data_IF_646228336782
#
_entry.id   IF_646228336782
#
_cell.length_a   1.000
_cell.length_b   1.000
_cell.length_c   1.000
_cell.angle_alpha   90.00
_cell.angle_beta   90.00
_cell.angle_gamma   90.00
#
_symmetry.space_group_name_H-M   'P 1'
#
loop_
_entity.id
_entity.type
_entity.pdbx_description
1 polymer ?
#
# COMPACT_ATOMS: atom_id res chain seq x y z
N UNK A 1 -18.47 -10.52 2.81
CA UNK A 1 -18.66 -10.63 1.40
C UNK A 1 -19.55 -9.83 1.17
N UNK A 2 -19.51 -9.46 0.39
CA UNK A 2 -20.39 -7.71 -0.16
C UNK A 2 -21.03 -8.09 -1.68
N UNK A 3 -22.10 -9.20 -1.92
CA UNK A 3 -22.15 -8.86 -3.32
C UNK A 3 -22.06 -7.35 -3.88
N UNK A 4 -21.45 -7.25 -4.90
CA UNK A 4 -22.02 -5.82 -5.73
C UNK A 4 -22.70 -6.16 -6.55
N UNK A 5 -23.69 -5.32 -6.73
CA UNK A 5 -25.05 -5.39 -7.65
C UNK A 5 -24.21 -4.53 -8.96
N UNK A 6 -23.99 -5.31 -10.01
CA UNK A 6 -23.50 -4.58 -11.02
C UNK A 6 -24.17 -3.36 -11.36
N UNK A 7 -23.02 -2.53 -12.01
CA UNK A 7 -23.32 -1.66 -13.13
C UNK A 7 -24.31 -2.29 -14.87
N UNK A 8 -25.37 -1.91 -15.10
CA UNK A 8 -26.09 -2.13 -15.70
C UNK A 8 -25.37 -2.42 -17.11
N UNK A 9 -25.07 -3.45 -17.35
CA UNK A 9 -24.21 -3.56 -18.96
C UNK A 9 -23.12 -4.67 -19.16
N UNK A 10 -22.60 -5.07 -17.94
CA UNK A 10 -21.96 -6.03 -18.84
C UNK A 10 -21.45 -7.10 -17.01
N UNK A 11 -22.07 -8.17 -17.10
CA UNK A 11 -22.05 -9.35 -16.23
C UNK A 11 -20.42 -9.89 -16.28
N UNK A 12 -19.45 -9.11 -15.65
CA UNK A 12 -17.85 -9.38 -14.93
C UNK A 12 -18.13 -10.92 -14.62
N UNK A 13 -17.87 -11.41 -14.61
CA UNK A 13 -17.45 -12.83 -14.00
C UNK A 13 -16.90 -12.61 -12.43
N UNK A 14 -16.97 -12.95 -11.49
CA UNK A 14 -16.31 -12.64 -10.20
C UNK A 14 -14.91 -13.29 -10.23
N UNK A 15 -14.44 -13.09 -11.16
CA UNK A 15 -12.81 -13.21 -11.20
C UNK A 15 -11.96 -11.51 -11.33
N UNK A 16 -12.29 -10.54 -10.86
CA UNK A 16 -11.54 -9.46 -10.81
C UNK A 16 -11.97 -7.98 -9.62
N UNK A 17 -11.33 -7.70 -8.80
CA UNK A 17 -10.52 -6.58 -7.76
C UNK A 17 -10.79 -5.43 -8.76
N UNK A 18 -11.77 -4.85 -8.26
CA UNK A 18 -12.10 -3.14 -9.15
C UNK A 18 -12.19 -2.35 -7.83
N UNK A 19 -10.90 -1.23 -8.08
CA UNK A 19 -10.89 0.11 -7.89
C UNK A 19 -11.75 0.79 -8.46
N UNK A 20 -12.52 1.35 -7.82
CA UNK A 20 -13.17 2.73 -8.59
C UNK A 20 -13.23 3.70 -7.90
N UNK A 21 -13.83 5.19 -9.09
CA UNK A 21 -13.52 6.45 -8.72
C UNK A 21 -12.23 6.55 -8.84
N UNK A 22 -11.02 6.52 -9.44
CA UNK A 22 -10.26 7.10 -9.77
C UNK A 22 -10.27 8.40 -10.98
N UNK A 23 -9.26 8.81 -11.03
CA UNK A 23 -9.09 9.94 -12.01
C UNK A 23 -7.78 10.02 -12.57
N UNK A 24 -7.72 9.67 -13.92
CA UNK A 24 -6.92 9.34 -14.92
C UNK A 24 -6.11 10.43 -15.21
N UNK A 25 -5.08 11.26 -14.53
CA UNK A 25 -4.28 12.44 -15.05
C UNK A 25 -3.42 12.52 -16.14
N UNK A 26 -3.30 11.34 -16.65
CA UNK A 26 -2.18 10.64 -18.03
C UNK A 26 -1.46 10.12 -17.57
N UNK A 27 -0.36 10.51 -18.55
CA UNK A 27 1.47 9.88 -18.47
C UNK A 27 2.16 10.81 -18.87
N UNK A 28 3.34 11.24 -18.01
CA UNK A 28 4.42 12.26 -18.76
C UNK A 28 5.92 11.78 -18.55
N UNK A 29 6.50 11.09 -19.53
CA UNK A 29 7.92 11.34 -19.75
C UNK A 29 9.10 11.86 -18.82
N UNK A 30 9.39 10.43 -17.85
CA UNK A 30 10.51 10.50 -16.42
C UNK A 30 11.73 9.65 -17.10
N UNK A 31 13.15 10.18 -16.25
CA UNK A 31 14.02 9.96 -16.80
C UNK A 31 14.40 8.59 -15.87
N UNK A 32 14.23 8.62 -14.36
CA UNK A 32 14.26 7.63 -13.67
C UNK A 32 12.96 7.05 -13.35
N UNK A 33 13.27 5.56 -13.11
CA UNK A 33 11.59 5.03 -12.85
C UNK A 33 11.49 5.35 -11.01
N UNK A 34 12.31 5.72 -10.65
CA UNK A 34 12.42 5.91 -9.10
C UNK A 34 12.86 6.42 -8.30
N UNK A 35 13.03 7.66 -9.12
CA UNK A 35 13.39 9.32 -8.38
C UNK A 35 12.08 9.72 -8.00
N UNK A 36 12.10 9.91 -6.58
CA UNK A 36 10.74 10.40 -5.98
C UNK A 36 10.73 11.95 -5.79
N UNK A 37 11.76 12.50 -6.16
CA UNK A 37 11.94 14.30 -6.06
C UNK A 37 11.36 14.34 -7.94
N UNK A 38 11.69 13.75 -8.91
CA UNK A 38 11.41 13.69 -10.06
C UNK A 38 10.04 13.82 -10.13
N UNK A 39 9.43 12.41 -9.73
CA UNK A 39 7.86 11.51 -9.69
C UNK A 39 7.51 12.34 -8.84
N UNK A 40 7.58 13.43 -7.99
CA UNK A 40 6.57 14.41 -6.73
C UNK A 40 6.76 15.59 -7.61
N UNK A 41 7.84 16.04 -8.59
CA UNK A 41 7.62 17.04 -9.63
C UNK A 41 6.53 17.01 -10.51
N UNK A 42 7.01 15.63 -11.07
CA UNK A 42 5.56 15.08 -12.37
C UNK A 42 4.31 15.18 -11.42
N UNK A 43 3.67 14.85 -10.63
CA UNK A 43 2.54 14.80 -10.22
C UNK A 43 1.74 16.18 -9.71
N UNK A 44 3.09 16.87 -9.39
CA UNK A 44 2.49 18.29 -9.20
C UNK A 44 1.94 19.27 -10.45
N UNK A 45 3.46 19.06 -11.70
CA UNK A 45 3.24 19.16 -12.79
C UNK A 45 1.84 18.66 -13.23
N UNK A 46 1.12 17.99 -13.50
CA UNK A 46 -0.17 17.42 -14.19
C UNK A 46 -1.08 17.75 -13.61
N UNK A 47 -1.04 17.92 -11.98
CA UNK A 47 -2.04 18.48 -11.15
C UNK A 47 -2.52 19.89 -11.62
N UNK A 48 -1.33 20.52 -11.82
CA UNK A 48 -1.31 22.14 -12.47
C UNK A 48 -2.04 22.35 -13.70
N UNK A 49 -1.26 21.56 -14.92
CA UNK A 49 -2.01 21.27 -16.22
C UNK A 49 -3.83 21.46 -15.63
N UNK A 50 -3.78 19.83 -15.42
CA UNK A 50 -5.29 19.53 -15.04
C UNK A 50 -6.18 21.10 -14.37
N UNK A 51 -5.61 21.95 -13.85
CA UNK A 51 -6.02 22.78 -13.03
C UNK A 51 -6.13 24.07 -14.08
N UNK A 52 -5.33 23.93 -14.73
CA UNK A 52 -5.57 25.34 -16.05
C UNK A 52 -6.36 24.51 -16.86
N UNK A 53 -6.15 23.51 -17.47
CA UNK A 53 -7.02 22.75 -18.12
C UNK A 53 -8.84 23.28 -18.06
N UNK A 54 -9.15 23.13 -16.31
CA UNK A 54 -10.23 23.17 -15.91
C UNK A 54 -10.89 24.61 -15.49
N UNK A 55 -10.13 25.27 -15.84
CA UNK A 55 -11.18 26.68 -16.14
C UNK A 55 -12.04 26.69 -17.02
N UNK A 56 -12.55 26.38 -18.17
CA UNK A 56 -13.07 26.19 -19.60
C UNK A 56 -14.41 25.40 -19.27
N UNK A 57 -14.75 24.62 -18.52
CA UNK A 57 -15.74 23.87 -18.35
C UNK A 57 -16.12 23.11 -16.87
N UNK A 58 -17.41 23.79 -16.52
CA UNK A 58 -18.23 23.37 -15.51
C UNK A 58 -18.62 22.00 -15.81
N UNK A 59 -18.27 21.27 -14.77
CA UNK A 59 -19.37 20.15 -14.27
C UNK A 59 -19.46 18.19 -15.18
N UNK A 60 -18.83 18.59 -16.30
CA UNK A 60 -19.63 17.34 -17.09
C UNK A 60 -18.87 16.08 -17.56
N UNK A 61 -17.26 16.43 -18.22
CA UNK A 61 -16.43 15.26 -18.04
C UNK A 61 -15.53 14.96 -17.10
N UNK A 62 -15.64 14.72 -16.15
CA UNK A 62 -14.85 14.34 -15.21
C UNK A 62 -14.77 12.03 -15.46
N UNK A 63 -14.03 11.87 -16.39
CA UNK A 63 -14.18 10.53 -17.05
C UNK A 63 -13.45 9.71 -15.58
N UNK A 64 -14.66 8.84 -14.98
CA UNK A 64 -13.82 8.13 -14.08
C UNK A 64 -13.76 6.60 -14.32
N UNK A 65 -12.87 6.53 -14.05
CA UNK A 65 -11.75 5.33 -14.49
C UNK A 65 -12.26 4.39 -13.62
N UNK A 66 -11.87 2.82 -13.47
CA UNK A 66 -11.83 2.09 -12.44
C UNK A 66 -10.23 1.00 -12.84
N UNK A 67 -9.84 0.65 -12.25
CA UNK A 67 -8.75 -0.56 -11.94
C UNK A 67 -9.34 -1.79 -12.04
N UNK A 68 -9.17 -2.83 -12.96
CA UNK A 68 -9.58 -4.26 -12.52
C UNK A 68 -8.22 -5.24 -12.59
N UNK A 69 -8.13 -5.85 -11.42
CA UNK A 69 -7.18 -6.34 -11.44
C UNK A 69 -7.51 -8.05 -11.38
N UNK A 70 -6.89 -9.05 -11.82
CA UNK A 70 -7.00 -10.00 -12.02
C UNK A 70 -7.33 -11.44 -10.82
N UNK A 71 -8.01 -11.47 -10.28
CA UNK A 71 -8.28 -12.94 -8.76
C UNK A 71 -7.43 -13.92 -9.28
N UNK A 72 -7.17 -14.21 -10.87
CA UNK A 72 -6.42 -15.40 -11.28
C UNK A 72 -4.92 -15.24 -11.32
N UNK A 73 -4.10 -16.55 -11.33
CA UNK A 73 -2.80 -16.53 -10.52
C UNK A 73 -2.03 -16.36 -12.26
N UNK A 74 -3.02 -16.93 -13.31
CA UNK A 74 -2.00 -16.92 -14.23
C UNK A 74 -1.99 -15.50 -15.54
N UNK A 75 -2.73 -14.41 -15.03
CA UNK A 75 -2.31 -12.93 -15.56
C UNK A 75 -1.46 -12.18 -14.45
N UNK A 76 -0.45 -11.26 -15.41
CA UNK A 76 0.08 -10.51 -14.69
C UNK A 76 -0.20 -9.56 -15.12
N UNK A 77 -1.20 -8.96 -16.13
CA UNK A 77 -2.02 -8.43 -16.76
C UNK A 77 -3.17 -7.58 -15.93
N UNK A 78 -3.61 -5.88 -15.90
CA UNK A 78 -4.45 -5.29 -15.46
C UNK A 78 -5.01 -4.40 -16.30
N UNK A 79 -6.19 -3.85 -16.18
CA UNK A 79 -6.68 -2.97 -17.30
C UNK A 79 -7.54 -1.77 -16.12
N UNK A 80 -7.10 -0.56 -16.53
CA UNK A 80 -8.01 0.64 -16.48
C UNK A 80 -9.19 0.93 -17.50
N UNK A 81 -10.37 0.71 -17.31
CA UNK A 81 -12.03 0.66 -17.23
C UNK A 81 -12.31 2.11 -17.74
N UNK A 82 -13.23 2.55 -18.86
CA UNK A 82 -14.19 3.49 -18.14
C UNK A 82 -15.45 3.30 -17.32
N UNK A 83 -15.36 4.05 -16.50
CA UNK A 83 -16.65 3.21 -15.18
C UNK A 83 -18.04 3.59 -15.85
N UNK A 84 -18.34 4.24 -16.70
CA UNK A 84 -19.41 4.76 -17.50
C UNK A 84 -19.69 3.47 -18.24
N UNK A 85 -18.85 3.30 -18.93
CA UNK A 85 -18.90 2.52 -20.76
C UNK A 85 -18.46 1.08 -20.50
N UNK A 86 -17.84 0.74 -19.13
CA UNK A 86 -17.01 -0.34 -18.88
C UNK A 86 -16.43 -0.78 -19.88
N UNK A 87 -15.67 0.00 -20.90
CA UNK A 87 -14.86 -0.17 -22.09
C UNK A 87 -13.03 -0.09 -21.28
N UNK A 88 -12.38 -0.90 -22.10
CA UNK A 88 -10.54 -1.22 -21.44
C UNK A 88 -10.60 0.16 -22.60
N UNK A 89 -10.11 1.18 -21.35
CA UNK A 89 -9.28 2.38 -21.69
C UNK A 89 -8.04 1.87 -21.95
N UNK A 90 -7.17 1.55 -21.32
CA UNK A 90 -5.82 0.54 -21.33
C UNK A 90 -5.55 0.00 -20.28
N UNK A 91 -4.81 -1.21 -20.70
CA UNK A 91 -4.00 -2.50 -20.32
C UNK A 91 -2.73 -2.49 -19.99
N UNK A 92 -2.30 -2.66 -18.62
CA UNK A 92 -0.63 -2.72 -18.27
C UNK A 92 -0.55 -4.18 -18.24
N UNK A 93 0.73 -4.56 -18.88
CA UNK A 93 1.60 -5.88 -18.18
C UNK A 93 2.75 -5.11 -16.91
N UNK A 94 1.89 -6.28 -16.07
CA UNK A 94 2.68 -5.77 -14.58
C UNK A 94 4.44 -5.73 -14.91
N UNK A 95 4.53 -6.41 -15.93
CA UNK A 95 6.10 -6.79 -16.06
C UNK A 95 6.97 -5.84 -16.96
N UNK A 96 5.98 -4.58 -17.07
CA UNK A 96 6.63 -3.65 -17.88
C UNK A 96 6.58 -2.68 -16.39
N UNK A 97 6.12 -2.95 -15.56
CA UNK A 97 5.96 -1.79 -14.43
C UNK A 97 7.40 -1.95 -13.57
N UNK A 98 8.00 -0.59 -13.58
CA UNK A 98 9.62 -0.79 -12.67
C UNK A 98 9.05 -0.05 -11.74
N UNK A 99 8.35 0.54 -11.48
CA UNK A 99 8.01 1.16 -9.80
C UNK A 99 6.75 1.75 -9.89
N UNK A 100 6.06 1.48 -7.98
CA UNK A 100 4.78 2.53 -7.87
C UNK A 100 5.43 2.88 -6.79
N UNK A 101 3.98 4.00 -6.64
CA UNK A 101 4.09 4.69 -5.07
C UNK A 101 3.26 5.20 -4.95
N UNK A 102 2.66 5.49 -3.50
CA UNK A 102 1.55 6.34 -3.29
C UNK A 102 2.58 8.21 -3.28
N UNK A 103 1.85 9.22 -3.62
CA UNK A 103 2.32 10.41 -3.60
C UNK A 103 0.99 11.04 -2.76
N UNK A 104 1.19 11.94 -1.97
CA UNK A 104 0.57 12.39 -1.33
C UNK A 104 0.51 13.67 -1.53
N UNK A 105 0.11 15.13 -1.99
CA UNK A 105 0.02 16.44 -2.13
C UNK A 105 -0.57 16.80 -1.15
N UNK A 106 -0.41 17.72 -0.41
CA UNK A 106 -0.91 18.80 0.71
C UNK A 106 -3.06 18.61 1.43
N UNK A 107 -3.01 18.28 2.02
CA UNK A 107 -4.05 17.68 2.70
C UNK A 107 -5.71 17.45 1.67
N UNK A 108 -5.56 16.14 0.92
CA UNK A 108 -7.00 15.52 1.19
C UNK A 108 -6.32 14.97 -0.83
N UNK A 109 -4.95 15.27 -1.39
CA UNK A 109 -5.02 14.26 -2.85
C UNK A 109 -4.34 13.23 -2.28
N UNK A 110 -4.43 12.10 -2.63
CA UNK A 110 -3.78 11.06 -2.68
C UNK A 110 -3.23 10.55 -4.11
N UNK A 111 -2.86 10.11 -4.34
CA UNK A 111 -2.44 9.71 -5.81
C UNK A 111 -1.66 8.07 -6.09
N UNK A 112 -1.86 7.43 -6.58
CA UNK A 112 -0.97 5.96 -7.18
C UNK A 112 -0.33 6.75 -8.15
N UNK A 113 0.62 6.34 -8.68
CA UNK A 113 1.70 6.49 -9.37
C UNK A 113 2.56 5.47 -10.10
N UNK A 114 2.64 5.00 -11.35
CA UNK A 114 4.10 4.08 -11.76
C UNK A 114 4.19 4.19 -12.74
N UNK A 115 5.53 3.77 -12.70
CA UNK A 115 6.80 3.92 -13.73
C UNK A 115 6.75 2.58 -15.38
N UNK A 116 6.42 3.03 -15.93
CA UNK A 116 6.24 1.96 -16.87
C UNK A 116 6.85 2.31 -17.95
N UNK A 117 7.90 0.98 -18.21
CA UNK A 117 9.17 1.33 -19.52
C UNK A 117 8.22 0.71 -20.74
N UNK A 118 7.80 1.51 -21.93
CA UNK A 118 7.48 1.64 -23.08
C UNK A 118 7.91 1.01 -23.96
N UNK A 119 6.81 -0.03 -24.79
CA UNK A 119 7.30 -1.37 -25.37
C UNK A 119 8.71 -0.76 -26.21
N UNK A 120 9.59 -1.34 -26.36
CA UNK A 120 10.50 -0.97 -27.75
C UNK A 120 10.51 -1.14 -29.05
N UNK A 121 10.02 -0.11 -29.78
CA UNK A 121 9.44 -0.01 -30.93
C UNK A 121 10.23 -1.15 -31.67
N UNK A 122 9.22 -1.80 -32.76
CA UNK A 122 9.73 -2.99 -33.86
C UNK A 122 10.85 -2.41 -34.86
N UNK A 123 11.59 -3.25 -35.29
CA UNK A 123 12.74 -2.75 -35.77
C UNK A 123 12.28 -1.59 -37.49
N UNK A 124 10.98 -1.98 -37.68
CA UNK A 124 10.42 -1.79 -39.30
C UNK A 124 10.11 0.29 -38.73
N UNK A 125 10.43 0.36 -37.13
CA UNK A 125 10.51 1.77 -37.16
C UNK A 125 11.26 3.30 -36.94
N UNK A 126 11.67 4.04 -37.38
CA UNK A 126 13.10 4.96 -37.89
C UNK A 126 12.78 5.07 -36.67
N UNK A 127 14.75 5.64 -36.28
CA UNK A 127 15.04 5.89 -34.87
C UNK A 127 14.61 6.92 -34.21
N UNK A 128 13.12 7.24 -33.69
CA UNK A 128 12.99 8.42 -32.89
C UNK A 128 13.84 8.51 -31.53
N UNK A 129 14.52 9.80 -31.86
CA UNK A 129 15.56 10.14 -30.94
C UNK A 129 15.06 9.44 -29.15
N UNK A 130 16.41 8.75 -29.33
CA UNK A 130 15.84 7.89 -28.08
C UNK A 130 16.30 8.21 -26.49
N UNK A 131 15.39 9.48 -26.35
CA UNK A 131 15.25 9.17 -24.71
C UNK A 131 15.08 8.05 -24.26
N UNK A 132 15.43 7.15 -23.68
CA UNK A 132 15.07 5.82 -22.90
C UNK A 132 14.97 6.13 -21.59
N UNK A 133 13.74 6.69 -21.92
CA UNK A 133 13.10 7.17 -20.45
C UNK A 133 11.99 6.04 -20.26
N UNK A 134 10.96 6.59 -19.21
CA UNK A 134 10.03 5.68 -18.65
C UNK A 134 8.69 6.90 -18.35
N UNK A 135 7.09 6.02 -19.16
CA UNK A 135 5.96 6.85 -18.67
C UNK A 135 5.36 6.96 -17.45
N UNK A 136 5.32 7.79 -16.77
CA UNK A 136 4.67 8.13 -15.35
C UNK A 136 3.41 7.99 -15.51
N UNK A 137 2.50 7.59 -15.13
CA UNK A 137 1.40 7.07 -14.96
C UNK A 137 0.93 7.78 -13.83
N UNK A 138 -0.39 8.96 -13.63
CA UNK A 138 -0.75 9.07 -12.81
C UNK A 138 -2.13 9.00 -12.41
N UNK A 139 -2.49 8.77 -11.26
CA UNK A 139 -4.56 8.50 -11.08
C UNK A 139 -4.20 9.28 -9.61
N UNK A 140 -5.29 10.11 -9.54
CA UNK A 140 -5.83 10.42 -8.94
C UNK A 140 -7.02 9.37 -7.46
N UNK A 141 -7.08 9.21 -6.43
CA UNK A 141 -7.79 8.53 -5.75
C UNK A 141 -8.54 9.57 -4.56
N UNK A 142 -9.55 9.25 -4.73
CA UNK A 142 -10.81 9.84 -3.47
C UNK A 142 -10.24 9.74 -2.45
N UNK A 143 -9.35 8.96 -2.02
CA UNK A 143 -8.94 8.63 -0.46
C UNK A 143 -7.58 7.42 -0.85
N UNK A 144 -6.75 7.71 0.51
CA UNK A 144 -5.80 6.97 0.69
C UNK A 144 -5.93 5.68 1.13
N UNK A 145 -7.30 5.16 1.18
CA UNK A 145 -7.83 3.96 1.09
C UNK A 145 -7.90 3.37 -0.51
N UNK A 146 -8.00 4.11 -1.24
CA UNK A 146 -8.31 3.44 -2.31
C UNK A 146 -6.53 3.52 -3.09
N UNK A 147 -5.95 4.15 -2.73
CA UNK A 147 -4.46 4.02 -3.02
C UNK A 147 -3.85 2.80 -2.27
N UNK A 148 -4.69 2.21 -1.32
CA UNK A 148 -4.02 1.22 -0.02
C UNK A 148 -4.22 0.02 -0.46
N UNK A 149 -5.46 -0.42 -1.41
CA UNK A 149 -5.90 -1.50 -2.25
C UNK A 149 -5.49 -1.31 -3.85
N UNK A 150 -5.31 -0.23 -4.54
CA UNK A 150 -4.57 -0.13 -5.66
C UNK A 150 -3.23 -0.52 -5.25
N UNK A 151 -2.09 -0.41 -4.70
CA UNK A 151 -1.07 -0.79 -4.18
C UNK A 151 -0.79 -2.25 -3.80
N UNK A 152 -1.37 -2.40 -2.55
CA UNK A 152 -2.38 -3.93 -2.39
C UNK A 152 -1.93 -5.13 -3.57
N UNK A 153 -3.06 -4.39 -4.54
CA UNK A 153 -2.98 -5.66 -6.11
C UNK A 153 -1.66 -5.74 -6.83
N UNK A 154 -0.89 -4.71 -6.86
CA UNK A 154 0.29 -4.12 -7.75
C UNK A 154 1.49 -5.31 -6.68
N UNK A 155 0.93 -4.93 -5.68
CA UNK A 155 2.00 -5.84 -4.68
C UNK A 155 1.94 -7.33 -4.64
N UNK A 156 0.48 -7.54 -4.60
CA UNK A 156 -0.02 -9.13 -4.65
C UNK A 156 0.74 -9.97 -6.36
N UNK A 157 0.05 -9.27 -7.28
CA UNK A 157 0.76 -9.11 -8.58
C UNK A 157 2.52 -9.41 -8.48
N UNK A 158 3.39 -8.62 -8.07
CA UNK A 158 4.53 -8.94 -7.76
C UNK A 158 4.69 -9.70 -7.42
N UNK A 159 4.35 -10.09 -5.84
CA UNK A 159 4.78 -11.44 -5.31
C UNK A 159 4.66 -12.72 -6.57
N UNK A 160 3.29 -13.10 -7.17
CA UNK A 160 3.29 -13.83 -8.18
C UNK A 160 3.96 -14.33 -8.94
N UNK A 161 4.43 -12.83 -9.83
CA UNK A 161 5.01 -12.78 -10.98
C UNK A 161 6.77 -13.21 -10.21
N UNK A 162 7.17 -13.03 -9.21
CA UNK A 162 8.57 -13.32 -8.43
C UNK A 162 8.73 -15.12 -8.23
N UNK A 163 7.23 -15.62 -7.47
CA UNK A 163 6.80 -17.20 -7.63
C UNK A 163 7.51 -17.67 -8.64
N UNK A 164 6.38 -17.48 -9.71
CA UNK A 164 6.46 -17.83 -11.00
C UNK A 164 8.02 -18.37 -12.01
N UNK A 165 9.00 -17.17 -11.46
CA UNK A 165 9.84 -17.02 -12.23
C UNK A 165 11.14 -18.22 -11.40
N UNK A 166 11.20 -18.38 -10.15
CA UNK A 166 12.45 -19.26 -9.21
C UNK A 166 11.92 -20.11 -8.75
N UNK A 167 11.94 -21.76 -8.51
CA UNK A 167 11.84 -22.36 -8.13
C UNK A 167 12.22 -22.11 -6.39
N UNK A 168 12.14 -22.58 -5.36
CA UNK A 168 12.06 -22.11 -3.47
C UNK A 168 13.48 -22.10 -2.79
N UNK A 169 14.58 -22.33 -3.61
CA UNK A 169 15.71 -22.50 -3.55
C UNK A 169 16.44 -21.07 -3.87
N UNK A 170 16.01 -20.48 -4.67
CA UNK A 170 16.53 -18.61 -4.74
C UNK A 170 15.57 -17.81 -4.45
N UNK A 171 14.10 -17.67 -4.39
CA UNK A 171 12.99 -17.32 -3.63
C UNK A 171 13.61 -16.23 -3.06
N UNK A 172 14.68 -15.41 -2.56
CA UNK A 172 14.58 -14.34 -1.96
C UNK A 172 14.98 -13.09 -1.77
N UNK A 173 14.78 -12.89 -3.56
CA UNK A 173 14.56 -11.10 -4.15
C UNK A 173 13.96 -11.29 -5.38
N UNK A 174 13.04 -10.68 -5.24
CA UNK A 174 12.00 -9.97 -6.34
C UNK A 174 12.98 -9.22 -7.26
N UNK A 175 13.46 -9.38 -8.25
CA UNK A 175 14.40 -8.92 -9.19
C UNK A 175 13.75 -7.39 -9.82
N UNK A 176 12.96 -6.88 -9.48
CA UNK A 176 12.38 -5.60 -9.74
C UNK A 176 13.56 -3.80 -9.17
N UNK A 177 14.89 -4.94 -8.28
CA UNK A 177 15.45 -3.76 -7.65
C UNK A 177 16.55 -4.12 -8.31
N UNK A 178 17.06 -5.12 -9.47
CA UNK A 178 18.65 -4.93 -10.00
C UNK A 178 18.79 -3.98 -11.02
N UNK A 179 19.26 -3.10 -10.67
CA UNK A 179 19.83 -2.13 -12.17
C UNK A 179 20.60 -3.16 -12.92
N UNK A 180 20.64 -2.91 -14.52
CA UNK A 180 21.16 -3.33 -15.26
C UNK A 180 22.74 -3.02 -14.98
N UNK A 181 23.68 -3.82 -15.44
CA UNK A 181 24.69 -4.13 -14.85
C UNK A 181 25.72 -2.98 -15.39
N UNK A 182 25.56 -2.24 -14.30
CA UNK A 182 26.59 -1.27 -14.64
C UNK A 182 27.94 -1.20 -13.73
N UNK A 183 28.99 -1.14 -14.09
CA UNK A 183 30.36 -1.47 -13.33
C UNK A 183 30.31 -0.66 -12.22
N UNK A 184 30.41 0.75 -12.05
CA UNK A 184 30.01 1.84 -11.45
C UNK A 184 28.83 1.88 -10.67
N UNK A 185 27.96 1.19 -10.42
CA UNK A 185 26.86 1.51 -9.25
C UNK A 185 26.96 1.54 -7.75
N UNK A 186 26.97 1.89 -6.97
CA UNK A 186 27.09 1.63 -5.62
C UNK A 186 26.24 0.17 -5.20
N UNK A 187 26.91 -0.58 -4.45
CA UNK A 187 25.86 -1.89 -4.03
C UNK A 187 25.08 -1.28 -3.53
N UNK A 188 23.60 -2.17 -4.60
CA UNK A 188 22.48 -1.83 -4.17
C UNK A 188 22.00 -3.31 -2.94
N UNK A 189 21.81 -2.35 -1.65
CA UNK A 189 21.57 -3.25 -0.75
C UNK A 189 19.88 -3.50 -0.62
N UNK A 190 18.97 -4.93 -0.89
CA UNK A 190 17.49 -4.37 -0.98
C UNK A 190 17.57 -5.64 1.36
N UNK A 191 17.11 -4.42 1.95
CA UNK A 191 16.79 -4.87 3.30
C UNK A 191 15.72 -5.10 3.45
N UNK A 192 14.53 -6.26 4.05
CA UNK A 192 13.29 -6.59 4.06
C UNK A 192 13.11 -6.62 5.60
N UNK A 193 11.79 -6.23 6.18
CA UNK A 193 11.83 -5.40 7.12
C UNK A 193 10.28 -6.14 7.56
N UNK A 194 10.18 -6.82 8.56
CA UNK A 194 8.70 -7.39 9.17
C UNK A 194 8.59 -6.42 10.44
N UNK A 195 7.21 -5.94 9.89
CA UNK A 195 6.55 -5.42 11.19
C UNK A 195 5.57 -6.73 11.54
N UNK A 196 5.56 -6.68 13.46
CA UNK A 196 4.92 -7.47 14.07
C UNK A 196 3.92 -6.42 14.81
N UNK A 197 2.45 -6.77 14.93
CA UNK A 197 1.37 -6.45 14.97
C UNK A 197 0.72 -7.08 16.32
N UNK A 198 1.32 -7.00 17.55
CA UNK A 198 0.60 -7.98 18.74
C UNK A 198 -0.47 -6.61 19.80
N UNK A 199 -1.74 -7.43 20.01
CA UNK A 199 -2.88 -6.47 20.57
C UNK A 199 -3.26 -7.05 22.07
N UNK A 200 -2.97 -6.54 22.93
CA UNK A 200 -3.03 -7.05 24.50
C UNK A 200 -4.12 -6.07 25.16
N UNK A 201 -5.12 -7.00 26.10
CA UNK A 201 -6.08 -6.88 27.01
C UNK A 201 -5.04 -6.89 28.67
N UNK A 202 -5.68 -5.74 29.24
CA UNK A 202 -5.68 -6.14 30.55
C UNK A 202 -6.18 -7.39 30.66
N UNK A 203 -5.21 -8.57 31.69
CA UNK A 203 -5.34 -9.71 32.55
C UNK A 203 -5.08 -9.60 33.90
N UNK A 204 -5.69 -9.22 35.02
CA UNK A 204 -5.03 -9.77 36.08
C UNK A 204 -4.61 -11.51 36.31
N UNK A 205 -5.15 -12.18 35.66
CA UNK A 205 -4.54 -13.85 35.31
C UNK A 205 -3.38 -14.02 34.89
N UNK A 206 -3.38 -13.24 34.46
CA UNK A 206 -2.14 -13.42 33.12
C UNK A 206 -0.43 -12.95 34.42
N UNK A 207 0.73 -13.57 34.30
CA UNK A 207 1.78 -13.26 34.82
C UNK A 207 2.47 -11.69 34.45
N UNK A 208 2.01 -11.44 32.63
CA UNK A 208 2.55 -10.61 32.12
C UNK A 208 1.43 -9.09 32.46
N UNK A 209 0.47 -8.93 33.45
CA UNK A 209 -0.93 -7.89 33.42
C UNK A 209 -1.55 -8.26 32.38
N UNK A 210 -1.15 -9.03 31.22
CA UNK A 210 -2.09 -8.89 29.65
C UNK A 210 -2.24 -9.68 29.15
N UNK A 211 -2.74 -10.11 28.46
CA UNK A 211 -2.98 -11.04 27.64
C UNK A 211 -3.57 -11.11 25.79
N UNK A 212 -2.56 -11.62 24.90
CA UNK A 212 -2.65 -11.09 23.51
C UNK A 212 -4.27 -11.58 23.22
N UNK A 213 -4.55 -10.77 22.11
CA UNK A 213 -6.16 -10.43 21.77
C UNK A 213 -6.29 -11.59 20.55
N UNK A 214 -6.95 -12.81 20.85
CA UNK A 214 -6.79 -13.89 19.64
C UNK A 214 -7.23 -13.31 18.14
N UNK A 215 -6.70 -13.66 17.37
CA UNK A 215 -6.76 -13.31 15.87
C UNK A 215 -7.97 -14.28 15.48
N UNK A 216 -9.01 -13.79 15.07
CA UNK A 216 -10.15 -14.86 14.54
C UNK A 216 -9.74 -14.94 12.97
N UNK A 217 -9.27 -13.99 12.66
CA UNK A 217 -8.72 -14.03 10.80
C UNK A 217 -7.09 -13.60 10.85
N UNK A 218 -6.29 -13.33 9.88
CA UNK A 218 -5.38 -12.97 9.61
C UNK A 218 -5.13 -11.61 9.86
N UNK A 219 -6.53 -10.43 9.69
CA UNK A 219 -6.50 -9.17 10.01
C UNK A 219 -7.80 -8.96 10.64
N UNK A 220 -8.52 -9.52 11.33
CA UNK A 220 -9.56 -9.39 11.97
C UNK A 220 -8.77 -9.70 13.81
N UNK A 221 -9.52 -8.98 14.46
CA UNK A 221 -9.54 -8.77 15.86
C UNK A 221 -10.48 -8.56 16.83
N UNK A 222 -10.40 -9.51 17.87
CA UNK A 222 -12.05 -9.83 18.38
C UNK A 222 -11.63 -8.60 19.90
N UNK A 223 -11.83 -7.70 20.66
CA UNK A 223 -12.23 -7.32 21.35
C UNK A 223 -13.04 -7.69 22.80
N UNK A 224 -12.49 -7.61 23.98
CA UNK A 224 -13.18 -7.26 25.09
C UNK A 224 -13.91 -5.76 25.50
N UNK A 225 -14.75 -5.61 25.22
CA UNK A 225 -15.45 -4.15 25.90
C UNK A 225 -15.32 -3.75 27.09
N UNK A 226 -15.23 -2.64 27.64
CA UNK A 226 -14.54 -2.28 29.14
C UNK A 226 -13.15 -2.43 29.58
N UNK A 227 -12.27 -2.85 29.07
CA UNK A 227 -11.04 -3.09 29.09
C UNK A 227 -9.81 -2.28 28.20
N UNK A 228 -8.69 -2.00 29.25
CA UNK A 228 -7.50 -1.26 28.55
C UNK A 228 -6.98 -1.97 27.37
N UNK A 229 -6.46 -2.02 26.72
CA UNK A 229 -5.74 -2.39 25.37
C UNK A 229 -4.34 -1.70 25.28
N UNK A 230 -3.13 -3.04 24.65
CA UNK A 230 -1.87 -2.56 24.68
C UNK A 230 -1.47 -2.80 23.47
N UNK A 231 -1.38 -1.74 22.20
CA UNK A 231 -1.08 -1.71 21.14
C UNK A 231 0.83 -2.18 21.33
N UNK A 232 1.16 -3.23 20.66
CA UNK A 232 3.01 -3.48 20.95
C UNK A 232 3.11 -4.00 18.93
N UNK A 233 4.25 -2.72 19.10
CA UNK A 233 4.85 -2.77 17.47
C UNK A 233 5.91 -3.32 17.38
N UNK A 234 6.57 -4.50 16.74
CA UNK A 234 7.82 -4.66 16.76
C UNK A 234 8.47 -4.66 15.16
N UNK A 235 9.62 -4.46 14.94
CA UNK A 235 9.82 -4.36 13.55
C UNK A 235 11.32 -5.51 13.82
N UNK A 236 11.68 -6.80 13.13
CA UNK A 236 12.26 -7.64 12.98
C UNK A 236 13.04 -7.18 11.58
N UNK A 237 14.39 -8.18 11.03
CA UNK A 237 14.65 -7.98 10.28
C UNK A 237 14.55 -9.41 9.55
N UNK A 238 13.79 -9.42 8.26
CA UNK A 238 13.67 -10.36 7.09
C UNK A 238 14.86 -10.74 6.21
N UNK A 239 15.56 -12.13 6.28
CA UNK A 239 16.48 -12.47 5.62
C UNK A 239 17.82 -12.30 6.27
N UNK A 240 19.24 -13.50 6.31
CA UNK A 240 20.04 -13.31 6.61
C UNK A 240 21.07 -13.09 5.20
N UNK A 241 20.71 -11.61 5.11
CA UNK A 241 21.99 -10.95 3.81
C UNK A 241 23.10 -10.89 4.49
N UNK A 242 24.57 -11.22 5.03
CA UNK A 242 25.45 -11.43 6.10
C UNK A 242 25.84 -10.23 5.33
N UNK A 243 26.38 -9.56 4.21
CA UNK A 243 26.38 -8.69 3.55
C UNK A 243 26.11 -7.36 3.16
N UNK A 244 24.71 -7.00 3.34
CA UNK A 244 24.13 -6.25 4.03
C UNK A 244 24.12 -5.44 5.43
N UNK A 245 24.53 -4.05 4.84
CA UNK A 245 24.06 -3.12 6.46
C UNK A 245 23.12 -3.14 7.44
N UNK A 246 23.49 -3.39 8.57
CA UNK A 246 22.27 -3.45 9.76
C UNK A 246 21.46 -2.60 9.64
N UNK A 247 20.65 -2.12 9.17
CA UNK A 247 19.34 -1.20 9.05
C UNK A 247 18.80 -1.95 10.65
N UNK A 248 18.90 -0.30 11.15
CA UNK A 248 18.07 -0.87 12.18
C UNK A 248 16.82 0.10 12.76
N UNK A 249 15.83 -0.10 13.30
CA UNK A 249 14.99 1.00 13.31
C UNK A 249 15.58 2.22 14.55
N UNK A 250 15.26 3.58 14.37
CA UNK A 250 15.98 4.22 15.34
C UNK A 250 15.31 4.83 16.02
N UNK A 251 14.42 5.21 15.81
CA UNK A 251 12.97 5.43 16.93
C UNK A 251 11.73 5.68 16.17
N UNK A 252 10.57 5.15 16.62
CA UNK A 252 9.07 5.30 15.92
C UNK A 252 8.95 6.98 16.38
N UNK A 253 8.45 7.89 15.28
CA UNK A 253 7.94 8.95 15.25
C UNK A 253 6.34 8.93 16.18
N UNK A 254 5.45 8.42 16.16
CA UNK A 254 4.21 8.36 16.61
C UNK A 254 3.81 7.40 16.54
N UNK A 255 2.81 6.54 16.79
CA UNK A 255 1.62 5.67 17.01
C UNK A 255 0.38 6.21 17.20
N UNK A 256 -0.58 6.00 16.15
CA UNK A 256 -1.90 6.28 16.14
C UNK A 256 -2.81 5.40 15.72
N UNK A 257 -4.02 5.33 16.03
CA UNK A 257 -5.17 4.82 16.02
C UNK A 257 -6.25 5.06 14.78
N UNK A 258 -7.15 4.74 14.22
CA UNK A 258 -8.50 5.03 13.65
C UNK A 258 -8.98 3.60 13.41
N UNK A 259 -10.73 3.89 13.43
CA UNK A 259 -10.99 2.64 13.27
C UNK A 259 -12.51 3.39 11.74
N UNK A 260 -13.33 1.86 11.70
CA UNK A 260 -13.56 1.84 10.71
C UNK A 260 -12.76 2.07 9.20
N UNK A 261 -13.65 1.70 7.70
CA UNK A 261 -13.36 1.77 6.33
C UNK A 261 -12.88 3.12 6.03
N UNK A 262 -11.95 3.42 5.13
CA UNK A 262 -12.09 4.67 4.45
C UNK A 262 -11.41 5.79 5.35
N UNK A 263 -10.63 5.56 6.55
CA UNK A 263 -9.60 6.24 6.98
C UNK A 263 -8.53 7.44 6.22
N UNK A 264 -8.92 8.68 6.83
CA UNK A 264 -8.41 9.90 6.47
C UNK A 264 -7.19 10.47 7.59
N UNK A 265 -6.20 10.84 6.61
CA UNK A 265 -5.13 11.29 7.60
C UNK A 265 -5.95 11.78 8.95
N UNK A 266 -7.14 12.55 8.84
CA UNK A 266 -7.61 13.54 10.26
C UNK A 266 -8.40 12.56 10.59
N UNK A 267 -8.66 11.36 10.49
CA UNK A 267 -10.01 10.11 11.82
C UNK A 267 -8.16 9.51 12.32
N UNK A 268 -7.26 9.99 12.46
CA UNK A 268 -5.92 9.25 12.99
C UNK A 268 -6.21 9.61 14.69
N UNK A 269 -6.62 9.51 15.46
CA UNK A 269 -6.07 9.40 17.06
C UNK A 269 -4.81 9.02 17.44
N UNK A 270 -4.02 10.07 17.38
CA UNK A 270 -2.74 9.81 18.01
C UNK A 270 -2.36 9.14 19.28
N UNK A 271 -2.01 7.89 19.45
CA UNK A 271 -1.82 7.40 20.81
C UNK A 271 -0.82 7.98 21.67
N UNK A 272 0.33 8.14 21.56
CA UNK A 272 1.85 8.40 21.69
C UNK A 272 3.15 9.08 20.75
N UNK A 273 3.23 9.88 20.82
CA UNK A 273 4.59 10.64 20.03
C UNK A 273 5.82 10.45 20.45
N UNK A 274 6.37 10.03 19.66
CA UNK A 274 7.96 9.21 20.46
C UNK A 274 7.96 8.74 21.26
N UNK A 275 7.68 7.37 21.22
CA UNK A 275 7.48 5.97 22.25
C UNK A 275 8.86 5.76 22.43
N UNK A 276 9.09 5.36 23.58
CA UNK A 276 10.35 5.04 24.17
C UNK A 276 10.72 3.41 23.53
N UNK A 277 11.46 3.19 22.68
CA UNK A 277 11.74 1.74 22.52
C UNK A 277 11.81 0.80 23.83
N UNK A 278 11.50 -0.05 23.97
CA UNK A 278 11.46 -1.39 24.77
C UNK A 278 12.88 -1.61 25.22
N UNK A 279 13.18 -2.15 26.57
CA UNK A 279 14.41 -2.82 26.48
C UNK A 279 14.50 -4.00 26.30
N UNK A 280 15.95 -4.80 25.72
CA UNK A 280 16.01 -5.53 25.02
C UNK A 280 15.36 -6.84 25.58
N UNK A 281 15.10 -7.13 27.20
CA UNK A 281 14.48 -8.21 27.47
C UNK A 281 12.96 -8.01 27.34
N UNK A 282 12.20 -6.88 27.94
CA UNK A 282 11.00 -6.78 27.47
C UNK A 282 10.36 -6.83 26.17
N UNK A 283 11.06 -6.47 25.01
CA UNK A 283 11.21 -6.77 23.90
C UNK A 283 11.08 -7.78 23.31
N UNK A 284 12.11 -9.23 23.65
CA UNK A 284 11.86 -10.22 23.75
C UNK A 284 10.84 -10.73 24.78
N UNK A 285 10.18 -11.01 25.23
CA UNK A 285 8.99 -11.27 26.23
C UNK A 285 7.81 -10.91 25.43
N UNK A 286 7.84 -9.45 24.48
CA UNK A 286 6.83 -9.41 23.67
C UNK A 286 6.47 -9.88 22.51
N UNK A 287 7.27 -9.97 21.79
CA UNK A 287 7.94 -10.08 20.35
C UNK A 287 9.87 -10.72 20.20
N UNK A 288 9.95 -11.74 20.56
CA UNK A 288 10.62 -12.67 20.30
C UNK A 288 11.92 -12.43 18.86
N UNK A 289 12.81 -12.34 18.37
CA UNK A 289 13.13 -12.07 17.95
C UNK A 289 13.26 -10.17 17.01
N UNK A 290 12.54 -9.57 17.33
CA UNK A 290 12.48 -8.00 16.91
C UNK A 290 13.69 -6.87 17.64
N UNK A 291 13.97 -6.19 16.34
CA UNK A 291 15.56 -5.84 16.63
C UNK A 291 14.81 -4.32 17.37
N UNK A 292 13.62 -4.13 17.38
CA UNK A 292 12.99 -2.90 17.63
C UNK A 292 11.43 -3.24 18.18
N UNK A 293 10.83 -2.57 19.27
CA UNK A 293 9.93 -2.94 19.97
C UNK A 293 9.40 -1.65 20.80
N UNK A 294 8.08 -1.39 20.44
CA UNK A 294 7.19 0.20 21.20
C UNK A 294 6.08 -0.55 21.41
N UNK A 295 5.52 0.11 22.80
CA UNK A 295 4.09 -0.42 23.12
C UNK A 295 3.63 0.87 24.00
N UNK A 296 1.76 0.94 23.06
CA UNK A 296 1.32 2.34 23.54
C UNK A 296 -0.03 1.87 24.05
N UNK A 297 -0.61 2.47 24.92
CA UNK A 297 -2.13 1.87 25.52
C UNK A 297 -2.95 2.94 25.29
N UNK A 298 -4.07 2.28 25.10
CA UNK A 298 -5.67 3.11 24.98
C UNK A 298 -6.51 2.48 25.97
N UNK A 299 -7.16 4.18 26.25
CA UNK A 299 -8.62 3.45 27.46
C UNK A 299 -9.82 3.68 26.71
N UNK A 300 -10.67 2.34 26.97
CA UNK A 300 -11.84 2.52 26.91
C UNK A 300 -12.82 3.55 27.34
N UNK A 301 -12.52 4.22 27.94
CA UNK A 301 -13.45 5.44 28.96
C UNK A 301 -13.11 6.85 28.16
N UNK A 302 -11.74 6.75 26.92
CA UNK A 302 -11.47 7.89 26.66
C UNK A 302 -12.68 8.19 24.76
N UNK A 303 -13.81 9.05 24.86
CA UNK A 303 -14.65 9.21 24.53
C UNK A 303 -14.17 9.35 22.58
N UNK A 304 -12.73 9.32 22.46
CA UNK A 304 -12.33 9.07 20.76
C UNK A 304 -12.35 7.52 20.43
N UNK A 305 -12.31 6.08 21.42
CA UNK A 305 -12.29 5.19 21.54
C UNK A 305 -13.27 4.52 22.03
N UNK A 306 -14.62 5.49 22.06
CA UNK A 306 -15.89 5.13 22.26
C UNK A 306 -16.47 3.99 21.39
N UNK A 307 -16.27 4.11 19.91
CA UNK A 307 -16.54 3.05 18.85
C UNK A 307 -16.08 1.79 18.80
N UNK A 308 -14.46 1.99 19.33
CA UNK A 308 -13.23 0.58 19.51
C UNK A 308 -14.16 -0.13 20.48
N UNK A 309 -15.27 0.41 21.63
CA UNK A 309 -15.27 -0.01 22.51
C UNK A 309 -16.82 -0.76 22.62
N UNK A 310 -17.30 -0.49 21.30
CA UNK A 310 -18.91 -0.62 21.44
C UNK A 310 -18.88 -2.10 20.89
N UNK A 311 -19.86 -2.57 21.67
CA UNK A 311 -20.05 -4.37 21.12
C UNK A 311 -20.89 -4.78 20.09
N UNK A 312 -20.76 -5.34 19.05
CA UNK A 312 -21.11 -5.74 18.07
C UNK A 312 -21.84 -6.77 18.10
N UNK A 313 -22.77 -7.09 17.60
CA UNK A 313 -23.69 -8.35 16.86
C UNK A 313 -22.70 -9.21 16.45
N UNK A 314 -22.75 -10.64 16.64
CA UNK A 314 -21.86 -11.45 16.08
C UNK A 314 -21.92 -11.60 14.44
N UNK A 315 -21.44 -11.33 13.81
CA UNK A 315 -21.20 -11.51 12.26
C UNK A 315 -21.43 -10.14 11.94
N UNK A 316 -21.59 -8.73 12.45
CA UNK A 316 -21.55 -7.81 12.12
C UNK A 316 -19.92 -6.64 12.63
N UNK A 317 -19.41 -6.59 11.43
CA UNK A 317 -17.76 -5.95 12.10
C UNK A 317 -18.53 -4.21 11.74
N UNK A 318 -17.56 -3.38 12.71
CA UNK A 318 -17.60 -2.22 12.48
C UNK A 318 -17.45 -1.73 11.07
N UNK A 319 -18.12 -1.31 10.44
CA UNK A 319 -17.40 -0.99 8.96
C UNK A 319 -17.78 0.52 8.77
#
# INVERSE_FOLDING_TARGET
>A
MCDIQGLPGTKMSPTHLICENIIPLGSLPVVSSCDMTEIHATVKKMVEQRKANGKESDSLSQSFSCFAFPLSDETTDFSVLDQRTGQVVQTFNYRNIYYYASVNLKKGHSFVVFTHLPPKPGPSTPPASTKSGYDCFVYHCPSSFEVSRITKCLFQISQRTADAKYPPALSSIPHWKAPVDSPNAPAQYAASLRLHIDIREDDSKSSLGSIAVPKEKPNLFKFRANLEKTLVIGVSRQGDCSDAPHLGVVSCLEIGLAFGRYVSDGDVTTLVTNPAKLSTDDANNLIPGASFVVKTAWSPKEPQFELLNTVTDRGKSLT
#
